data_IF_463515014151
#
_entry.id   IF_463515014151
#
_cell.length_a   1.000
_cell.length_b   1.000
_cell.length_c   1.000
_cell.angle_alpha   90.00
_cell.angle_beta   90.00
_cell.angle_gamma   90.00
#
_symmetry.space_group_name_H-M   'P 1'
#
loop_
_entity.id
_entity.type
_entity.pdbx_description
1 polymer ?
#
# COMPACT_ATOMS: atom_id res chain seq x y z
N UNK A 1 1.46 1.30 -2.01
CA UNK A 1 2.59 1.64 -0.57
C UNK A 1 2.79 2.73 -0.44
N UNK A 2 2.36 2.95 0.32
CA UNK A 2 3.08 4.57 1.15
C UNK A 2 5.28 4.13 0.91
N UNK A 3 5.30 5.92 0.51
CA UNK A 3 6.74 6.20 0.31
C UNK A 3 7.99 5.78 1.88
N UNK A 4 7.59 5.81 2.57
CA UNK A 4 8.33 5.55 4.24
C UNK A 4 8.60 4.00 4.19
N UNK A 5 7.10 3.26 4.36
CA UNK A 5 7.50 1.87 4.04
C UNK A 5 8.38 1.09 3.02
N UNK A 6 7.93 1.67 1.99
CA UNK A 6 9.25 1.53 0.72
C UNK A 6 10.83 1.43 0.82
N UNK A 7 11.26 2.90 1.41
CA UNK A 7 12.15 3.45 2.24
C UNK A 7 13.05 2.63 3.22
N UNK A 8 11.89 2.18 4.22
CA UNK A 8 12.22 1.05 5.22
C UNK A 8 12.45 -0.06 5.01
N UNK A 9 11.97 -0.41 4.09
CA UNK A 9 12.20 -1.77 2.66
C UNK A 9 13.87 -1.50 2.04
N UNK A 10 13.84 -1.11 1.60
CA UNK A 10 15.35 -1.00 0.91
C UNK A 10 16.15 -0.82 1.75
N UNK A 11 16.19 0.08 3.21
CA UNK A 11 16.73 0.02 3.77
C UNK A 11 17.29 -1.30 4.71
N UNK A 12 16.32 -1.77 5.01
CA UNK A 12 16.30 -3.15 5.60
C UNK A 12 17.31 -4.61 4.75
N UNK A 13 16.40 -4.37 3.39
CA UNK A 13 17.55 -5.32 2.41
C UNK A 13 18.94 -4.58 1.86
N UNK A 14 19.12 -3.71 1.91
CA UNK A 14 20.51 -3.09 2.17
C UNK A 14 21.30 -3.74 3.20
N UNK A 15 20.90 -3.79 4.44
CA UNK A 15 21.77 -4.35 5.22
C UNK A 15 21.66 -5.94 5.88
N UNK A 16 20.22 -6.51 5.45
CA UNK A 16 20.20 -7.64 6.17
C UNK A 16 20.91 -8.69 4.24
N UNK A 17 20.75 -8.54 3.41
CA UNK A 17 21.21 -8.85 2.22
C UNK A 17 22.43 -8.55 1.73
N UNK A 18 23.30 -6.99 1.43
CA UNK A 18 24.06 -6.53 0.89
C UNK A 18 24.81 -5.92 1.87
N UNK A 19 24.73 -6.20 3.05
CA UNK A 19 25.92 -5.99 4.14
C UNK A 19 25.88 -4.84 4.56
N UNK A 20 25.22 -3.50 4.23
CA UNK A 20 25.28 -2.63 4.02
C UNK A 20 24.93 -2.02 5.86
N UNK A 21 25.25 -0.95 6.28
CA UNK A 21 25.71 -0.39 7.49
C UNK A 21 24.28 0.42 7.78
N UNK A 22 24.34 0.48 9.37
CA UNK A 22 23.04 1.80 9.99
C UNK A 22 23.50 3.24 9.04
N UNK A 23 22.49 3.76 8.72
CA UNK A 23 22.08 5.48 8.44
C UNK A 23 22.58 6.43 9.59
N UNK A 24 22.26 5.75 10.34
CA UNK A 24 21.84 6.79 12.16
C UNK A 24 23.71 7.01 12.63
N UNK A 25 23.77 5.93 12.30
CA UNK A 25 25.77 5.98 13.64
C UNK A 25 26.26 7.06 12.99
N UNK A 26 26.88 8.06 13.44
CA UNK A 26 28.41 8.95 13.75
C UNK A 26 29.02 9.12 12.49
N UNK A 27 29.17 9.59 11.76
CA UNK A 27 30.14 9.71 10.11
C UNK A 27 31.39 9.07 10.74
N UNK A 28 32.31 8.61 9.89
CA UNK A 28 32.22 8.57 8.22
C UNK A 28 31.16 8.26 7.62
N UNK A 29 31.05 8.94 6.46
CA UNK A 29 30.13 7.74 5.12
C UNK A 29 31.32 6.93 4.84
N UNK A 30 30.95 5.24 4.56
CA UNK A 30 31.51 4.95 4.01
C UNK A 30 31.41 3.61 2.81
N UNK A 31 31.60 2.94 2.12
CA UNK A 31 30.63 1.91 0.93
C UNK A 31 29.55 1.20 1.59
N UNK A 32 29.66 0.54 2.93
CA UNK A 32 28.44 -0.01 3.91
C UNK A 32 27.29 0.80 3.16
N UNK A 33 27.05 1.74 4.24
CA UNK A 33 26.22 3.26 4.54
C UNK A 33 26.10 3.50 2.76
N UNK A 34 26.74 3.95 1.81
CA UNK A 34 26.36 3.93 0.16
C UNK A 34 25.53 2.81 0.30
N UNK A 35 25.80 1.71 0.36
CA UNK A 35 24.75 0.20 -0.10
C UNK A 35 23.76 1.00 0.38
N UNK A 36 23.43 1.03 1.57
CA UNK A 36 21.80 0.79 2.25
C UNK A 36 21.42 2.23 1.93
N UNK A 37 22.03 3.24 1.58
CA UNK A 37 21.69 4.63 1.21
C UNK A 37 20.85 4.70 -0.11
N UNK A 38 21.68 3.86 -0.81
CA UNK A 38 21.42 3.36 -2.70
C UNK A 38 20.09 2.59 -3.04
N UNK A 39 19.98 1.68 -2.02
CA UNK A 39 18.84 0.61 -1.96
C UNK A 39 17.53 1.53 -1.30
N UNK A 40 17.55 2.21 -0.54
CA UNK A 40 16.63 3.48 0.32
C UNK A 40 16.32 3.96 -0.98
N UNK A 41 16.76 4.91 -1.21
CA UNK A 41 17.13 5.81 -2.77
C UNK A 41 16.29 4.90 -3.77
N UNK A 42 16.65 4.15 -3.66
CA UNK A 42 16.55 3.33 -5.15
C UNK A 42 14.77 2.79 -5.03
N UNK A 43 14.30 2.66 -3.29
CA UNK A 43 13.11 1.88 -3.11
C UNK A 43 12.19 3.14 -2.96
N UNK A 44 12.54 4.47 -2.54
CA UNK A 44 12.11 5.84 -2.48
C UNK A 44 11.55 6.64 -4.47
N UNK A 45 12.86 6.04 -4.97
CA UNK A 45 12.48 6.79 -6.45
C UNK A 45 11.72 6.64 -7.65
N UNK A 46 10.74 5.45 -7.39
CA UNK A 46 9.46 5.19 -7.86
C UNK A 46 8.20 6.21 -7.66
N UNK A 47 8.41 6.70 -6.58
CA UNK A 47 7.30 7.28 -6.16
C UNK A 47 7.59 9.02 -6.51
N UNK A 48 8.41 9.52 -6.83
CA UNK A 48 9.47 10.66 -7.38
C UNK A 48 7.83 11.12 -8.01
N UNK A 49 7.57 10.07 -8.79
CA UNK A 49 6.75 10.65 -9.81
C UNK A 49 5.37 11.43 -9.65
N UNK A 50 5.26 11.85 -8.03
CA UNK A 50 4.38 12.84 -7.61
C UNK A 50 4.70 14.47 -7.60
N UNK A 51 6.02 14.45 -7.62
CA UNK A 51 6.21 15.82 -7.95
C UNK A 51 5.91 16.23 -9.39
N UNK A 52 5.39 15.55 -10.19
CA UNK A 52 4.83 16.29 -11.49
C UNK A 52 3.79 16.62 -11.29
N UNK A 53 2.54 15.55 -10.10
CA UNK A 53 2.01 16.26 -9.50
C UNK A 53 1.56 17.94 -9.01
N UNK A 54 2.60 17.98 -8.71
CA UNK A 54 2.95 19.19 -7.89
C UNK A 54 2.58 20.62 -9.16
N UNK A 55 3.32 20.23 -10.23
CA UNK A 55 3.23 20.91 -11.41
C UNK A 55 2.12 21.48 -12.49
N UNK A 56 1.34 20.22 -12.08
CA UNK A 56 0.27 19.85 -13.05
C UNK A 56 -1.14 20.55 -12.73
N UNK A 57 -2.06 20.77 -13.18
CA UNK A 57 -3.27 21.56 -12.61
C UNK A 57 -4.09 20.15 -13.38
N UNK A 58 -3.77 19.51 -14.01
CA UNK A 58 -4.43 17.94 -14.17
C UNK A 58 -5.01 17.28 -12.96
N UNK A 59 -6.18 17.24 -12.36
CA UNK A 59 -6.60 16.52 -10.87
C UNK A 59 -6.48 14.80 -11.52
N UNK A 60 -6.47 14.42 -12.56
CA UNK A 60 -6.52 13.11 -13.05
C UNK A 60 -4.59 12.31 -12.96
N UNK A 61 -3.58 12.98 -13.18
CA UNK A 61 -2.77 12.43 -12.80
C UNK A 61 -2.21 11.28 -11.90
N UNK A 62 -3.35 11.88 -10.68
CA UNK A 62 -3.43 10.40 -9.72
C UNK A 62 -3.88 9.02 -10.27
N UNK A 63 -4.81 8.77 -10.72
CA UNK A 63 -5.11 8.03 -11.87
C UNK A 63 -4.96 7.36 -13.33
N UNK A 64 -3.90 8.37 -14.02
CA UNK A 64 -3.53 8.12 -15.25
C UNK A 64 -1.62 8.18 -15.30
N UNK A 65 -0.63 8.90 -14.36
CA UNK A 65 0.21 8.87 -14.35
C UNK A 65 1.04 8.51 -13.06
N UNK A 66 0.34 8.25 -12.19
CA UNK A 66 0.57 7.80 -10.78
C UNK A 66 0.77 5.88 -11.03
N UNK A 67 2.32 6.01 -10.64
CA UNK A 67 2.96 4.03 -10.95
C UNK A 67 2.91 3.96 -12.67
N UNK A 68 2.95 4.60 -13.26
CA UNK A 68 3.22 4.56 -14.40
C UNK A 68 5.06 4.34 -14.67
N UNK A 69 5.79 5.42 -15.45
CA UNK A 69 7.22 5.34 -16.16
C UNK A 69 8.13 4.64 -15.28
N UNK A 70 8.01 5.46 -13.74
CA UNK A 70 9.08 5.63 -12.61
C UNK A 70 8.84 4.28 -11.90
N UNK A 71 7.39 3.36 -12.33
CA UNK A 71 7.34 1.90 -11.62
C UNK A 71 7.52 0.82 -12.61
N UNK A 72 8.14 1.33 -13.98
CA UNK A 72 8.13 0.47 -14.99
C UNK A 72 9.25 -0.61 -14.74
N UNK A 73 9.28 -2.17 -14.80
CA UNK A 73 9.92 -2.82 -15.11
C UNK A 73 10.85 -2.70 -16.23
N UNK A 74 10.15 -2.17 -17.56
CA UNK A 74 10.74 -1.62 -19.16
C UNK A 74 11.67 -0.67 -18.30
N UNK A 75 11.24 0.36 -17.73
CA UNK A 75 12.77 1.51 -17.33
C UNK A 75 13.13 0.93 -16.39
N UNK A 76 13.19 0.06 -15.54
CA UNK A 76 13.76 0.19 -14.35
C UNK A 76 15.63 0.10 -14.54
N UNK A 77 16.34 -0.54 -15.60
CA UNK A 77 17.70 -0.67 -15.69
C UNK A 77 17.77 0.71 -16.13
N UNK A 78 17.18 1.26 -17.22
CA UNK A 78 17.88 2.93 -17.29
C UNK A 78 17.64 4.26 -16.22
N UNK A 79 16.46 3.83 -15.17
CA UNK A 79 16.40 4.30 -14.01
C UNK A 79 17.54 3.71 -12.86
N UNK A 80 18.02 2.67 -12.76
CA UNK A 80 19.08 2.05 -12.07
C UNK A 80 20.23 2.57 -12.79
N UNK A 81 20.68 2.86 -13.66
CA UNK A 81 22.02 2.95 -13.86
C UNK A 81 22.12 5.09 -14.01
N UNK A 82 20.91 5.81 -14.23
CA UNK A 82 20.49 6.96 -13.96
C UNK A 82 21.26 7.35 -12.71
N UNK A 83 20.83 6.58 -11.49
CA UNK A 83 20.76 6.96 -10.15
C UNK A 83 22.19 6.27 -10.03
N UNK A 84 22.47 5.52 -10.06
CA UNK A 84 24.46 4.91 -10.14
C UNK A 84 25.08 5.83 -10.54
N UNK A 85 24.89 6.42 -11.65
CA UNK A 85 25.65 7.47 -11.98
C UNK A 85 25.62 8.88 -11.20
N UNK A 86 24.66 9.00 -10.80
CA UNK A 86 24.20 10.44 -9.62
C UNK A 86 25.29 10.07 -8.08
N UNK A 87 24.87 9.01 -7.85
CA UNK A 87 25.38 8.74 -6.69
C UNK A 87 27.10 8.58 -6.62
N UNK A 88 27.66 7.83 -8.26
CA UNK A 88 28.75 7.95 -8.33
C UNK A 88 29.95 9.29 -8.55
N UNK A 89 29.15 10.12 -9.12
CA UNK A 89 29.36 11.61 -9.29
C UNK A 89 29.81 12.32 -8.41
N UNK A 90 28.21 12.17 -7.13
CA UNK A 90 28.55 12.69 -5.08
C UNK A 90 29.72 12.18 -5.15
N UNK A 91 29.73 10.82 -4.76
CA UNK A 91 30.87 9.96 -3.45
C UNK A 91 31.87 10.32 -4.11
N UNK A 92 32.01 10.59 -5.78
CA UNK A 92 33.99 10.79 -6.06
C UNK A 92 33.97 12.10 -5.56
N UNK A 93 32.82 13.24 -5.87
CA UNK A 93 33.42 14.69 -5.03
C UNK A 93 33.75 14.86 -3.88
N UNK A 94 32.98 14.12 -2.77
CA UNK A 94 32.81 13.70 -1.60
C UNK A 94 34.16 13.05 -1.21
N UNK A 95 35.29 12.26 -2.14
CA UNK A 95 35.82 11.40 -1.76
C UNK A 95 35.41 10.04 -1.04
N UNK A 96 34.09 9.83 -0.84
CA UNK A 96 33.50 8.85 -0.36
C UNK A 96 34.34 7.57 -0.90
N UNK A 97 34.01 6.45 -0.06
CA UNK A 97 34.29 4.71 -0.63
C UNK A 97 32.94 4.62 -1.10
N UNK A 98 32.64 4.32 -2.23
CA UNK A 98 31.50 3.68 -3.02
C UNK A 98 31.68 2.22 -3.60
N UNK A 99 30.88 1.58 -4.13
CA UNK A 99 30.94 0.58 -5.17
C UNK A 99 31.16 1.24 -6.50
N UNK A 100 31.65 0.16 -7.50
CA UNK A 100 31.14 0.33 -8.58
C UNK A 100 30.05 0.79 -9.26
N UNK A 101 30.27 1.82 -10.59
CA UNK A 101 28.50 2.63 -10.96
C UNK A 101 27.99 0.72 -11.58
N UNK A 102 28.29 -0.24 -11.73
CA UNK A 102 27.93 -1.61 -12.55
C UNK A 102 27.24 -2.52 -10.61
N UNK A 103 27.90 -1.88 -9.76
CA UNK A 103 27.51 -2.49 -8.66
C UNK A 103 26.65 -1.90 -8.23
N UNK A 104 26.46 -0.46 -7.94
CA UNK A 104 25.49 0.63 -7.44
C UNK A 104 23.98 -0.09 -8.32
N UNK A 105 24.30 0.28 -9.71
CA UNK A 105 23.32 0.04 -10.98
C UNK A 105 22.50 -1.14 -10.53
N UNK A 106 23.36 -2.40 -10.43
CA UNK A 106 22.19 -3.37 -9.15
C UNK A 106 21.59 -3.06 -8.25
N UNK A 107 22.36 -2.52 -7.31
CA UNK A 107 22.08 -2.54 -5.75
C UNK A 107 20.47 -1.35 -6.08
N UNK A 108 20.52 -0.37 -7.21
CA UNK A 108 19.48 0.91 -7.41
C UNK A 108 18.35 -0.26 -7.82
N UNK A 109 18.65 -1.02 -9.00
CA UNK A 109 17.59 -2.26 -9.64
C UNK A 109 16.61 -2.97 -8.48
N UNK A 110 17.62 -3.54 -7.32
CA UNK A 110 16.89 -4.35 -6.18
C UNK A 110 15.85 -3.46 -5.66
N UNK A 111 16.43 -1.86 -5.24
CA UNK A 111 15.81 -0.95 -4.62
C UNK A 111 14.48 -0.65 -5.25
N UNK A 112 14.74 -0.49 -6.63
CA UNK A 112 13.81 -0.27 -7.71
C UNK A 112 12.49 -1.21 -7.77
N UNK A 113 12.76 -2.66 -7.90
CA UNK A 113 12.07 -3.64 -7.97
C UNK A 113 11.72 -3.97 -6.58
N UNK A 114 12.17 -3.92 -5.61
CA UNK A 114 11.36 -3.98 -4.08
C UNK A 114 9.87 -3.26 -4.07
N UNK A 115 10.62 -2.05 -4.67
CA UNK A 115 9.14 -1.02 -5.08
C UNK A 115 8.12 -1.54 -5.87
N UNK A 116 8.37 -1.92 -6.54
CA UNK A 116 7.31 -2.56 -7.51
C UNK A 116 6.46 -3.88 -7.07
N UNK A 117 7.30 -4.65 -6.55
CA UNK A 117 6.78 -5.86 -6.02
C UNK A 117 5.93 -5.48 -5.15
N UNK A 118 6.13 -4.28 -3.99
CA UNK A 118 5.39 -4.06 -2.82
C UNK A 118 3.97 -3.24 -3.08
N UNK A 119 4.36 -2.56 -4.71
CA UNK A 119 3.42 -1.90 -4.88
C UNK A 119 2.38 -2.92 -5.62
N UNK A 120 2.52 -3.96 -6.17
CA UNK A 120 2.21 -5.18 -7.22
C UNK A 120 0.80 -5.50 -6.19
N UNK A 121 1.28 -5.84 -4.84
CA UNK A 121 0.93 -6.55 -4.18
C UNK A 121 -0.37 -6.07 -3.17
N UNK A 122 -0.68 -4.71 -3.36
CA UNK A 122 -1.56 -3.72 -3.13
C UNK A 122 -2.74 -3.53 -4.20
N UNK A 123 -3.86 -3.18 -3.92
CA UNK A 123 -5.31 -2.43 -4.25
C UNK A 123 -4.90 -1.83 -5.26
N UNK A 124 -4.22 -0.87 -5.26
CA UNK A 124 -4.10 0.11 -6.38
C UNK A 124 -4.24 0.28 -7.64
N UNK A 125 -2.95 -0.93 -8.19
CA UNK A 125 -2.21 -1.24 -9.66
C UNK A 125 -1.06 -0.16 -10.08
N UNK A 126 -0.09 -1.12 -10.47
CA UNK A 126 1.18 -0.61 -11.03
C UNK A 126 1.20 -0.99 -12.65
N UNK A 127 1.77 -0.02 -13.59
CA UNK A 127 2.10 0.02 -14.81
C UNK A 127 3.17 -0.40 -14.83
N UNK A 128 3.56 -1.76 -15.09
CA UNK A 128 4.74 -2.32 -14.68
C UNK A 128 5.50 -2.29 -16.13
N UNK A 129 4.33 -2.28 -17.20
CA UNK A 129 4.60 -2.27 -18.51
C UNK A 129 5.33 -1.15 -19.13
N UNK A 130 4.88 0.05 -18.11
CA UNK A 130 4.77 1.24 -19.08
C UNK A 130 6.30 1.64 -20.03
N UNK A 131 6.21 2.22 -20.64
CA UNK A 131 5.53 2.93 -21.84
C UNK A 131 5.10 1.75 -22.76
N UNK A 132 4.94 0.36 -22.75
CA UNK A 132 4.88 -0.07 -23.98
C UNK A 132 3.50 -0.90 -23.66
N UNK A 133 2.69 -0.87 -22.63
CA UNK A 133 1.76 -1.18 -22.16
C UNK A 133 1.18 -0.26 -20.69
N UNK A 134 -0.41 0.47 -21.02
CA UNK A 134 -1.06 0.59 -19.89
C UNK A 134 -1.85 -0.02 -19.48
N UNK A 135 -1.05 -1.21 -18.60
CA UNK A 135 -1.97 -1.96 -17.61
C UNK A 135 -2.11 -2.00 -17.02
N UNK A 136 -2.95 -1.88 -15.49
CA UNK A 136 -2.70 -1.47 -13.96
C UNK A 136 -3.31 -2.99 -13.37
N UNK A 137 -1.87 -3.81 -13.64
CA UNK A 137 -2.20 -5.26 -12.65
C UNK A 137 -2.42 -4.73 -10.89
N UNK A 138 -2.77 -5.61 -10.00
CA UNK A 138 -3.41 -5.19 -8.64
C UNK A 138 -3.45 -6.83 -8.23
N UNK A 139 -2.59 -7.02 -7.10
CA UNK A 139 -2.93 -8.86 -6.45
C UNK A 139 -3.12 -8.78 -5.29
N UNK A 140 -3.78 -7.49 -4.49
CA UNK A 140 -4.91 -7.97 -3.73
C UNK A 140 -4.29 -8.01 -2.27
N UNK A 141 -3.33 -7.96 -2.20
CA UNK A 141 -2.40 -8.90 -0.76
C UNK A 141 -2.63 -8.51 0.59
N UNK A 142 -2.28 -7.18 0.32
CA UNK A 142 -1.81 -5.68 1.31
C UNK A 142 -2.22 -5.02 0.97
N UNK A 143 -3.15 -4.63 2.44
CA UNK A 143 -3.71 -3.04 2.27
C UNK A 143 -2.05 -2.09 2.17
N UNK A 144 -2.98 -0.80 1.15
CA UNK A 144 -2.19 0.27 0.71
C UNK A 144 -1.31 0.62 1.79
N UNK A 145 -1.88 1.12 3.47
CA UNK A 145 -1.01 1.52 4.36
C UNK A 145 -1.36 0.62 5.51
N UNK A 146 0.05 -0.54 5.45
CA UNK A 146 -0.01 -1.69 6.19
C UNK A 146 1.47 -1.96 7.30
N UNK A 147 0.79 -1.51 8.62
CA UNK A 147 1.06 -0.93 9.51
C UNK A 147 2.21 -2.15 10.29
N UNK A 148 1.33 -3.63 9.99
CA UNK A 148 1.96 -4.81 10.03
C UNK A 148 3.16 -4.84 9.68
N UNK A 149 3.28 -4.67 8.42
CA UNK A 149 3.95 -5.00 7.58
C UNK A 149 5.14 -3.92 7.52
N UNK A 150 5.17 -2.49 7.66
CA UNK A 150 5.99 -1.43 8.22
C UNK A 150 6.56 -1.52 9.88
N UNK A 151 6.29 -2.11 10.41
CA UNK A 151 6.47 -2.74 11.90
C UNK A 151 7.40 -3.94 11.64
N UNK A 152 7.31 -4.73 10.82
CA UNK A 152 8.31 -5.64 10.66
C UNK A 152 9.50 -5.69 10.02
N UNK A 153 9.29 -4.67 9.23
CA UNK A 153 9.96 -4.19 8.35
C UNK A 153 11.04 -3.52 9.47
N UNK A 154 10.54 -2.36 9.87
CA UNK A 154 11.48 -1.07 11.15
C UNK A 154 11.94 -1.72 12.19
N UNK A 155 11.01 -2.36 13.16
CA UNK A 155 11.67 -2.97 14.13
C UNK A 155 12.79 -3.45 14.28
N UNK A 156 13.81 -4.82 13.69
CA UNK A 156 14.38 -5.36 13.71
C UNK A 156 16.00 -4.44 13.59
N UNK A 157 15.30 -3.40 12.93
CA UNK A 157 16.39 -2.44 12.24
C UNK A 157 16.49 -1.55 13.72
N UNK A 158 15.67 -1.34 14.05
CA UNK A 158 15.88 -0.34 15.47
C UNK A 158 16.38 -0.98 16.56
N UNK A 159 15.71 -2.17 16.36
CA UNK A 159 16.80 -3.20 17.38
C UNK A 159 18.12 -3.35 17.62
N UNK A 160 18.23 -3.72 16.15
CA UNK A 160 19.75 -3.83 15.82
C UNK A 160 20.74 -2.61 15.94
N UNK A 161 19.83 -1.67 16.14
CA UNK A 161 20.56 0.20 16.44
C UNK A 161 20.90 -0.03 17.79
N UNK A 162 19.67 -0.56 18.66
CA UNK A 162 19.67 0.11 20.36
C UNK A 162 20.71 -1.22 20.56
N UNK A 163 20.76 -2.13 20.31
CA UNK A 163 21.48 -3.14 20.88
C UNK A 163 23.39 -3.45 20.59
N UNK A 164 23.32 -2.16 19.38
CA UNK A 164 24.68 -2.23 18.52
C UNK A 164 25.91 -1.64 19.59
N UNK A 165 25.52 -1.13 20.54
CA UNK A 165 25.95 -0.35 21.71
C UNK A 165 25.93 -0.96 22.86
N UNK A 166 26.99 -2.04 23.87
CA UNK A 166 26.31 -2.60 24.94
C UNK A 166 26.41 -0.91 26.37
N UNK A 167 26.86 -0.25 26.03
CA UNK A 167 26.41 0.81 27.43
C UNK A 167 25.32 1.75 26.82
N UNK A 168 25.15 1.96 25.49
CA UNK A 168 23.93 2.12 25.58
C UNK A 168 22.50 1.97 25.53
N UNK A 169 22.25 0.31 25.50
CA UNK A 169 21.22 0.01 24.75
C UNK A 169 19.57 0.41 25.76
N UNK A 170 20.36 0.56 27.24
CA UNK A 170 19.15 1.14 27.89
C UNK A 170 18.27 2.54 27.69
N UNK A 171 19.47 3.39 27.19
CA UNK A 171 18.67 4.66 26.98
C UNK A 171 18.15 4.57 25.83
N UNK A 172 18.64 3.63 24.72
CA UNK A 172 18.50 3.22 23.30
C UNK A 172 16.97 2.42 23.72
N UNK A 173 16.92 1.96 23.94
CA UNK A 173 15.74 0.58 24.44
C UNK A 173 14.51 1.28 24.97
N UNK A 174 14.64 2.49 26.02
CA UNK A 174 13.95 3.27 26.58
C UNK A 174 13.25 4.18 25.94
N UNK A 175 14.06 5.11 25.13
CA UNK A 175 13.65 6.18 24.37
C UNK A 175 13.02 5.43 23.32
N UNK A 176 13.77 4.78 22.65
CA UNK A 176 12.45 4.03 21.09
C UNK A 176 11.10 3.30 21.68
N UNK A 177 11.57 2.60 22.72
CA UNK A 177 10.01 2.53 23.84
C UNK A 177 8.78 3.42 24.05
N UNK A 178 9.33 4.32 24.37
CA UNK A 178 8.39 5.52 24.67
C UNK A 178 7.87 5.78 23.43
N UNK A 179 8.56 6.21 22.16
CA UNK A 179 8.39 6.79 20.89
C UNK A 179 6.93 5.84 20.37
N UNK A 180 7.31 4.36 20.69
CA UNK A 180 6.25 3.02 19.95
C UNK A 180 5.49 2.71 20.72
N UNK A 181 5.49 3.01 22.05
CA UNK A 181 4.09 3.03 22.74
C UNK A 181 2.90 3.41 22.46
N UNK A 182 2.67 4.95 21.86
CA UNK A 182 0.97 5.04 21.26
C UNK A 182 1.01 4.86 19.89
N UNK A 183 2.14 4.07 19.26
CA UNK A 183 1.49 3.10 18.26
C UNK A 183 0.38 2.68 17.86
N UNK A 184 0.12 1.48 18.92
CA UNK A 184 -0.82 0.60 18.76
C UNK A 184 -1.98 1.50 18.77
N UNK A 185 -2.11 2.36 19.63
CA UNK A 185 -3.29 3.28 20.13
C UNK A 185 -3.84 4.16 18.70
N UNK A 186 -2.82 4.65 18.01
CA UNK A 186 -2.87 5.68 16.56
C UNK A 186 -3.44 4.83 15.54
N UNK A 187 -2.85 3.58 15.31
CA UNK A 187 -3.39 2.56 14.60
C UNK A 187 -4.39 2.33 14.66
N UNK A 188 -4.92 2.24 15.69
CA UNK A 188 -6.40 1.95 16.21
C UNK A 188 -7.47 3.31 15.97
N UNK A 189 -6.86 3.96 15.82
CA UNK A 189 -7.78 5.52 15.98
C UNK A 189 -8.00 5.48 14.62
N UNK A 190 -6.76 4.87 13.61
CA UNK A 190 -7.07 5.15 11.97
C UNK A 190 -7.97 4.01 11.71
N UNK A 191 -8.13 2.56 12.41
CA UNK A 191 -8.63 2.07 11.67
C UNK A 191 -10.28 1.77 12.36
N UNK A 192 -10.59 2.78 13.44
CA UNK A 192 -12.32 3.03 13.16
C UNK A 192 -12.47 3.77 12.13
N UNK A 193 -11.81 4.93 11.22
CA UNK A 193 -11.77 5.82 10.64
C UNK A 193 -11.77 5.30 9.03
N UNK A 194 -11.33 4.20 9.21
CA UNK A 194 -11.55 3.20 7.83
C UNK A 194 -12.26 2.32 7.88
N UNK A 195 -13.26 2.01 9.03
CA UNK A 195 -14.46 1.28 9.36
C UNK A 195 -13.94 -0.69 9.98
N UNK A 196 -12.54 -0.50 10.41
CA UNK A 196 -12.30 -1.08 10.72
C UNK A 196 -11.80 -1.46 12.09
N UNK A 197 -12.71 -1.23 13.16
CA UNK A 197 -12.25 -0.88 14.25
C UNK A 197 -11.36 -2.08 15.17
N UNK A 198 -10.87 -1.66 15.73
CA UNK A 198 -9.35 -3.19 16.33
C UNK A 198 -10.00 -3.01 18.11
N UNK A 199 -9.89 -4.08 18.48
CA UNK A 199 -10.85 -3.77 20.03
C UNK A 199 -9.46 -3.58 21.12
N UNK A 200 -10.05 -2.98 22.17
CA UNK A 200 -9.11 -2.28 23.21
C UNK A 200 -8.16 -2.92 23.53
N UNK A 201 -8.71 -4.44 23.31
CA UNK A 201 -7.51 -5.79 24.47
C UNK A 201 -6.60 -5.88 23.42
N UNK A 202 -6.78 -6.42 21.80
CA UNK A 202 -5.54 -6.34 21.10
C UNK A 202 -4.58 -4.93 21.36
N UNK A 203 -5.09 -3.75 21.58
CA UNK A 203 -4.25 -2.53 21.41
C UNK A 203 -3.15 -2.71 22.84
N UNK A 204 -3.59 -3.04 23.82
CA UNK A 204 -3.67 -3.42 25.07
C UNK A 204 -2.27 -4.52 24.71
N UNK A 205 -2.54 -5.79 23.72
CA UNK A 205 -1.63 -7.01 24.01
C UNK A 205 -0.50 -6.05 22.59
N UNK A 206 -0.78 -5.19 21.85
CA UNK A 206 -0.17 -4.54 20.91
C UNK A 206 1.45 -3.79 22.04
N UNK A 207 0.79 -3.22 22.55
CA UNK A 207 1.46 -2.51 23.85
C UNK A 207 2.53 -3.28 24.30
N UNK A 208 1.95 -4.43 24.97
CA UNK A 208 2.33 -5.71 26.11
C UNK A 208 3.74 -5.70 25.09
N UNK A 209 3.20 -6.12 23.90
CA UNK A 209 4.23 -6.85 23.18
C UNK A 209 5.24 -6.23 22.24
N UNK A 210 5.07 -4.79 22.34
CA UNK A 210 5.86 -3.62 22.08
C UNK A 210 7.09 -3.29 22.92
N UNK A 211 6.27 -3.69 24.38
CA UNK A 211 7.20 -3.68 25.61
C UNK A 211 8.36 -4.63 25.39
N UNK A 212 7.86 -6.04 25.28
CA UNK A 212 8.25 -6.91 25.57
C UNK A 212 10.00 -7.45 24.31
N UNK A 213 9.28 -6.29 23.15
CA UNK A 213 10.13 -6.56 22.11
C UNK A 213 11.40 -5.97 22.22
N UNK A 214 11.04 -4.73 23.16
CA UNK A 214 12.62 -3.95 23.36
C UNK A 214 13.20 -4.19 24.22
N UNK A 215 12.54 -4.61 25.64
CA UNK A 215 13.16 -5.51 26.90
C UNK A 215 13.92 -6.82 27.03
N UNK A 216 12.46 -8.05 26.60
CA UNK A 216 12.57 -9.26 26.17
C UNK A 216 14.05 -9.94 25.79
N UNK A 217 14.97 -9.71 24.87
CA UNK A 217 16.44 -9.37 24.81
C UNK A 217 17.04 -9.57 25.38
N UNK A 218 16.93 -8.65 26.65
CA UNK A 218 18.06 -8.22 27.43
C UNK A 218 17.81 -9.23 28.80
N UNK A 219 16.48 -9.46 29.54
CA UNK A 219 15.79 -9.84 30.73
C UNK A 219 16.29 -11.47 30.13
N UNK A 220 16.62 -12.15 29.03
CA UNK A 220 17.18 -13.32 28.89
C UNK A 220 18.68 -13.25 28.58
N UNK A 221 18.86 -12.04 28.75
CA UNK A 221 20.75 -11.99 28.91
C UNK A 221 21.40 -12.30 27.42
N UNK A 222 20.53 -12.04 25.95
CA UNK A 222 20.79 -12.50 24.89
C UNK A 222 21.02 -10.98 23.85
N UNK A 223 20.46 -10.14 24.04
CA UNK A 223 20.25 -9.03 23.15
C UNK A 223 21.38 -8.47 22.64
N UNK A 224 22.60 -8.18 23.61
CA UNK A 224 23.83 -7.35 22.94
C UNK A 224 25.07 -8.65 22.22
N UNK A 225 23.94 -10.05 22.86
CA UNK A 225 24.66 -11.33 21.92
C UNK A 225 24.30 -11.47 20.68
N UNK A 226 22.81 -11.12 19.91
CA UNK A 226 22.89 -10.85 18.94
C UNK A 226 23.50 -10.25 17.42
N UNK A 227 24.19 -10.66 16.80
CA UNK A 227 24.59 -10.05 15.94
C UNK A 227 23.82 -9.11 15.02
N UNK A 228 24.19 -7.86 14.51
CA UNK A 228 23.89 -6.83 13.93
C UNK A 228 22.60 -7.29 12.76
N UNK A 229 23.56 -7.68 11.93
CA UNK A 229 22.58 -8.67 10.48
C UNK A 229 21.87 -9.73 10.91
N UNK A 230 21.67 -10.65 12.13
CA UNK A 230 20.70 -11.32 12.38
C UNK A 230 19.50 -10.80 12.49
N UNK A 231 19.38 -9.55 13.32
CA UNK A 231 18.30 -8.84 13.37
C UNK A 231 17.67 -8.15 12.25
N UNK A 232 18.47 -7.95 11.34
CA UNK A 232 18.39 -7.16 10.13
C UNK A 232 17.43 -8.41 9.07
N UNK A 233 17.94 -9.88 9.18
CA UNK A 233 17.47 -10.68 8.35
C UNK A 233 16.52 -11.29 8.88
N UNK A 234 16.07 -11.93 10.35
CA UNK A 234 15.22 -11.69 11.08
C UNK A 234 13.90 -11.03 10.46
N UNK A 235 13.96 -9.73 10.51
CA UNK A 235 13.11 -8.58 9.60
C UNK A 235 12.89 -9.25 8.54
N UNK A 236 13.77 -8.99 7.57
CA UNK A 236 13.47 -9.47 6.15
C UNK A 236 12.61 -11.05 6.02
N UNK A 237 12.67 -12.11 6.38
CA UNK A 237 12.40 -13.31 7.02
C UNK A 237 11.15 -13.22 7.43
N UNK A 238 10.78 -12.50 8.93
CA UNK A 238 9.61 -12.06 9.16
C UNK A 238 8.42 -11.45 8.11
N UNK A 239 8.92 -10.49 7.40
CA UNK A 239 8.45 -9.43 6.33
C UNK A 239 7.90 -10.78 5.12
N UNK A 240 8.86 -11.57 4.57
CA UNK A 240 8.83 -12.71 3.71
C UNK A 240 7.45 -13.58 4.03
N UNK A 241 7.31 -14.00 5.42
CA UNK A 241 6.70 -15.17 6.26
C UNK A 241 4.99 -14.31 5.92
N UNK A 242 5.22 -12.99 6.32
CA UNK A 242 3.90 -12.47 6.56
C UNK A 242 3.27 -11.89 4.82
N UNK A 243 4.27 -11.85 4.15
CA UNK A 243 3.48 -11.47 2.96
C UNK A 243 2.98 -12.77 2.30
N UNK A 244 4.03 -14.38 2.37
CA UNK A 244 3.12 -15.01 2.08
C UNK A 244 1.96 -15.58 2.69
N UNK A 245 1.75 -15.60 3.94
CA UNK A 245 0.73 -15.87 4.73
C UNK A 245 -0.88 -14.90 4.39
N UNK A 246 -0.32 -13.72 3.92
CA UNK A 246 -1.40 -13.10 3.06
C UNK A 246 -2.01 -13.46 1.87
N UNK A 247 -0.59 -14.49 1.15
CA UNK A 247 -1.30 -14.84 0.14
C UNK A 247 -2.30 -15.73 0.19
N UNK A 248 -1.83 -16.73 1.22
CA UNK A 248 -2.27 -17.87 1.96
C UNK A 248 -3.84 -17.43 1.62
N UNK A 249 -4.23 -16.25 3.06
CA UNK A 249 -5.29 -16.04 3.27
C UNK A 249 -6.12 -15.18 2.16
N UNK A 250 -5.64 -14.00 0.91
CA UNK A 250 -6.18 -13.83 0.12
C UNK A 250 -6.57 -15.42 -0.77
N UNK A 251 -6.31 -16.15 -1.06
CA UNK A 251 -6.65 -17.23 -1.77
C UNK A 251 -7.33 -17.86 -0.89
N UNK A 252 -7.73 -18.12 0.05
CA UNK A 252 -9.30 -18.46 1.12
C UNK A 252 -10.18 -17.30 0.86
N UNK A 253 -10.23 -15.86 0.94
CA UNK A 253 -11.11 -14.85 0.83
C UNK A 253 -11.48 -15.02 -0.75
N UNK A 254 -10.99 -15.05 -1.69
CA UNK A 254 -11.12 -15.27 -3.37
C UNK A 254 -11.63 -16.63 -3.40
N UNK A 255 -11.44 -17.63 -2.99
CA UNK A 255 -12.04 -18.73 -3.08
C UNK A 255 -13.98 -18.56 -2.27
N UNK A 256 -13.72 -17.93 -1.31
CA UNK A 256 -14.95 -17.64 -0.78
C UNK A 256 -15.97 -16.74 -1.34
N UNK A 257 -15.29 -15.45 -1.88
CA UNK A 257 -16.11 -14.89 -2.87
C UNK A 257 -16.48 -15.38 -4.34
N UNK A 258 -15.66 -16.13 -4.47
CA UNK A 258 -16.08 -16.69 -6.27
C UNK A 258 -17.54 -17.40 -5.27
N UNK A 259 -17.45 -18.54 -4.52
CA UNK A 259 -18.80 -19.30 -3.94
C UNK A 259 -19.91 -18.63 -4.05
N UNK A 260 -19.66 -17.78 -3.41
CA UNK A 260 -20.78 -17.00 -2.88
C UNK A 260 -21.14 -16.36 -4.64
N UNK A 261 -20.28 -15.59 -5.34
CA UNK A 261 -20.87 -15.69 -6.80
C UNK A 261 -21.53 -17.05 -7.36
N UNK A 262 -20.88 -17.84 -7.33
CA UNK A 262 -21.66 -19.00 -7.93
C UNK A 262 -22.85 -19.37 -7.37
N UNK A 263 -23.15 -19.45 -5.92
CA UNK A 263 -24.51 -19.92 -5.39
C UNK A 263 -25.19 -18.95 -5.38
N UNK A 264 -24.80 -17.39 -5.77
CA UNK A 264 -25.83 -16.47 -5.71
C UNK A 264 -26.41 -16.63 -7.40
N UNK A 265 -26.21 -17.09 -8.24
CA UNK A 265 -25.83 -17.09 -9.46
C UNK A 265 -25.36 -15.69 -10.25
N UNK A 266 -24.38 -14.88 -9.73
CA UNK A 266 -24.22 -13.77 -10.47
C UNK A 266 -23.74 -13.49 -11.76
N UNK A 267 -24.38 -12.51 -12.23
CA UNK A 267 -23.24 -12.85 -13.82
C UNK A 267 -21.89 -11.72 -13.14
N UNK A 268 -21.31 -12.00 -13.62
CA UNK A 268 -19.39 -11.45 -12.97
C UNK A 268 -18.59 -10.90 -14.18
N UNK A 269 -18.84 -9.31 -14.26
CA UNK A 269 -17.82 -8.84 -14.75
C UNK A 269 -16.67 -8.73 -14.34
N UNK A 270 -16.50 -8.60 -13.09
CA UNK A 270 -15.13 -8.43 -12.24
C UNK A 270 -15.44 -9.16 -10.83
N UNK A 271 -14.10 -9.58 -10.69
CA UNK A 271 -14.13 -10.21 -8.72
C UNK A 271 -13.13 -9.67 -8.38
N UNK A 272 -12.73 -9.76 -7.06
CA UNK A 272 -11.51 -9.44 -6.16
C UNK A 272 -11.95 -9.37 -4.50
N UNK A 273 -10.91 -10.00 -3.77
CA UNK A 273 -10.83 -10.10 -2.24
C UNK A 273 -10.21 -8.69 -1.77
N UNK A 274 -10.06 -7.94 -0.86
CA UNK A 274 -9.67 -6.44 -1.05
C UNK A 274 -9.22 -7.15 0.54
N UNK A 275 -8.10 -6.87 1.31
CA UNK A 275 -7.72 -7.12 2.58
C UNK A 275 -7.91 -5.81 3.40
N UNK A 276 -8.60 -6.00 4.48
CA UNK A 276 -8.86 -5.24 5.48
C UNK A 276 -7.97 -4.57 6.61
N UNK A 277 -7.16 -3.54 7.18
CA UNK A 277 -6.16 -3.55 7.69
C UNK A 277 -7.25 -3.38 9.44
N UNK A 278 -5.81 -3.38 10.33
CA UNK A 278 -5.56 -4.48 10.33
C UNK A 278 -5.54 -5.90 10.80
N UNK A 279 -5.62 -6.76 9.78
CA UNK A 279 -5.62 -8.09 10.46
C UNK A 279 -5.44 -9.18 9.01
N UNK A 280 -4.66 -10.42 9.49
CA UNK A 280 -4.64 -11.23 8.15
C UNK A 280 -6.21 -11.98 7.88
N UNK A 281 -6.96 -11.75 8.51
CA UNK A 281 -8.23 -12.30 8.84
C UNK A 281 -9.60 -11.55 8.09
N UNK A 282 -9.41 -10.46 8.05
CA UNK A 282 -10.91 -9.32 7.90
C UNK A 282 -10.50 -9.13 6.34
N UNK A 283 -11.26 -9.78 5.31
CA UNK A 283 -11.14 -9.14 3.57
C UNK A 283 -12.53 -9.15 3.47
N UNK A 284 -12.64 -7.84 2.23
CA UNK A 284 -13.96 -6.96 1.69
C UNK A 284 -13.64 -7.82 -0.02
N UNK A 285 -14.51 -8.84 0.02
CA UNK A 285 -15.36 -9.47 -1.24
C UNK A 285 -15.61 -8.60 -1.81
N UNK A 286 -15.56 -8.34 -3.65
CA UNK A 286 -16.16 -7.49 -4.47
C UNK A 286 -16.37 -7.96 -5.36
N UNK A 287 -18.05 -7.98 -6.07
CA UNK A 287 -18.27 -8.86 -6.93
C UNK A 287 -18.77 -7.72 -8.08
N UNK A 288 -18.25 -6.93 -9.24
CA UNK A 288 -19.11 -6.28 -9.97
C UNK A 288 -20.40 -7.27 -11.32
N UNK A 289 -21.35 -6.85 -10.88
CA UNK A 289 -22.82 -7.39 -11.89
C UNK A 289 -22.92 -6.04 -13.15
N UNK A 290 -23.48 -6.64 -13.61
CA UNK A 290 -24.35 -5.58 -15.17
C UNK A 290 -24.77 -4.46 -14.26
N UNK A 291 -25.94 -4.39 -13.28
CA UNK A 291 -26.46 -3.59 -12.46
C UNK A 291 -26.06 -3.15 -10.77
N UNK A 292 -24.89 -3.70 -10.28
CA UNK A 292 -24.71 -2.86 -9.19
C UNK A 292 -22.99 -3.85 -8.43
N UNK A 293 -22.77 -3.46 -8.07
CA UNK A 293 -21.66 -4.08 -7.04
C UNK A 293 -22.07 -5.53 -5.42
N UNK A 294 -21.72 -5.92 -5.38
CA UNK A 294 -21.79 -7.12 -4.24
C UNK A 294 -20.92 -7.07 -3.20
N UNK A 295 -21.01 -6.41 -1.90
CA UNK A 295 -19.62 -6.18 -1.07
C UNK A 295 -19.97 -7.34 -0.07
N UNK A 296 -19.52 -8.07 0.49
CA UNK A 296 -19.34 -9.21 1.27
C UNK A 296 -18.65 -8.86 2.45
N UNK A 297 -18.37 -8.96 3.64
CA UNK A 297 -17.43 -8.41 4.52
C UNK A 297 -16.86 -10.30 4.81
N UNK A 298 -15.84 -10.37 4.48
CA UNK A 298 -15.47 -11.77 5.34
C UNK A 298 -14.46 -11.66 6.70
N UNK A 299 -14.92 -12.85 7.70
CA UNK A 299 -13.66 -12.84 8.90
C UNK A 299 -13.18 -14.39 8.60
N UNK A 300 -11.97 -14.71 7.92
CA UNK A 300 -11.68 -16.13 7.92
C UNK A 300 -11.72 -16.95 8.92
N UNK A 301 -11.43 -15.81 10.31
CA UNK A 301 -10.99 -17.20 11.77
C UNK A 301 -12.37 -17.49 11.84
N UNK A 302 -13.55 -17.22 11.09
CA UNK A 302 -14.79 -18.02 11.13
C UNK A 302 -14.46 -19.30 10.47
N UNK A 303 -14.93 -20.50 10.99
CA UNK A 303 -15.28 -21.83 9.84
C UNK A 303 -16.15 -20.99 8.93
N UNK A 304 -16.13 -21.60 7.47
CA UNK A 304 -17.14 -21.40 6.66
C UNK A 304 -17.99 -22.76 6.90
N UNK A 305 -19.14 -21.99 7.92
CA UNK A 305 -20.33 -23.19 7.78
C UNK A 305 -20.91 -23.29 6.94
N UNK A 306 -21.54 -24.21 6.18
CA UNK A 306 -22.68 -24.61 4.99
C UNK A 306 -22.44 -23.56 4.21
N UNK A 307 -23.28 -23.74 2.81
CA UNK A 307 -23.41 -23.05 1.79
C UNK A 307 -24.66 -22.05 1.66
N UNK A 308 -25.28 -22.07 2.90
CA UNK A 308 -26.56 -21.75 3.43
C UNK A 308 -26.32 -20.25 4.35
N UNK A 309 -25.34 -20.84 5.24
CA UNK A 309 -24.63 -19.79 6.10
C UNK A 309 -24.22 -18.33 5.23
N UNK A 310 -23.44 -19.03 4.30
CA UNK A 310 -22.52 -18.28 3.46
C UNK A 310 -23.20 -17.15 2.38
N UNK A 311 -24.82 -17.43 1.97
CA UNK A 311 -25.65 -16.56 1.49
C UNK A 311 -26.21 -16.05 2.70
N UNK A 312 -26.19 -16.27 4.15
CA UNK A 312 -26.95 -15.70 4.63
C UNK A 312 -26.15 -14.94 5.53
N UNK A 313 -24.65 -14.55 5.10
CA UNK A 313 -23.82 -13.48 5.60
C UNK A 313 -24.14 -12.56 5.02
N UNK A 314 -24.10 -11.12 5.96
CA UNK A 314 -24.47 -9.91 5.69
C UNK A 314 -23.62 -9.27 4.45
N UNK A 315 -24.25 -9.19 3.06
CA UNK A 315 -23.90 -8.65 2.26
C UNK A 315 -24.45 -7.07 1.96
N UNK A 316 -23.62 -6.47 1.11
CA UNK A 316 -24.12 -5.08 0.99
C UNK A 316 -24.54 -5.01 -0.51
N UNK A 317 -25.22 -5.06 -1.34
CA UNK A 317 -25.33 -4.44 -3.10
C UNK A 317 -25.62 -3.15 -3.07
N UNK A 318 -24.86 -2.60 -3.90
CA UNK A 318 -24.37 -0.91 -4.25
C UNK A 318 -25.45 -0.68 -5.97
N UNK A 319 -26.28 -0.85 -6.01
CA UNK A 319 -27.07 -1.17 -7.23
C UNK A 319 -26.37 0.50 -7.91
N UNK A 320 -26.13 0.63 -9.22
CA UNK A 320 -26.16 1.49 -10.62
C UNK A 320 -27.01 1.83 -10.40
N UNK A 321 -27.15 3.50 -10.55
CA UNK A 321 -28.20 4.46 -10.79
C UNK A 321 -29.12 3.64 -12.56
N UNK A 322 -29.87 3.24 -13.09
CA UNK A 322 -31.06 3.23 -13.69
C UNK A 322 -30.20 4.22 -14.88
N UNK A 323 -30.26 3.65 -16.34
CA UNK A 323 -29.83 4.04 -17.54
C UNK A 323 -30.61 5.41 -17.39
N UNK A 324 -29.83 6.76 -18.18
CA UNK A 324 -30.76 7.81 -18.33
C UNK A 324 -29.59 8.64 -19.37
N UNK A 325 -30.27 9.64 -20.21
CA UNK A 325 -30.02 10.43 -21.06
C UNK A 325 -28.05 11.19 -20.23
N UNK A 326 -28.75 11.52 -19.09
CA UNK A 326 -27.58 12.10 -18.27
C UNK A 326 -26.16 11.25 -18.21
N UNK A 327 -26.61 10.06 -17.78
CA UNK A 327 -25.63 9.09 -17.44
C UNK A 327 -24.45 9.02 -19.15
N UNK A 328 -25.28 8.62 -19.98
CA UNK A 328 -25.10 8.25 -21.21
C UNK A 328 -23.82 9.47 -21.61
N UNK A 329 -24.30 10.80 -21.60
CA UNK A 329 -23.86 11.89 -21.74
C UNK A 329 -22.08 11.97 -20.94
N UNK A 330 -22.56 11.96 -19.93
CA UNK A 330 -21.40 11.60 -18.52
C UNK A 330 -20.17 10.62 -18.96
N UNK A 331 -20.89 9.53 -18.80
CA UNK A 331 -19.56 8.05 -19.51
C UNK A 331 -18.97 8.32 -20.96
N UNK A 332 -19.15 8.96 -21.71
CA UNK A 332 -18.70 9.39 -23.02
C UNK A 332 -17.72 10.83 -22.70
N UNK A 333 -17.72 11.34 -21.32
CA UNK A 333 -16.66 12.59 -21.75
C UNK A 333 -15.11 11.67 -21.26
N UNK A 334 -14.49 12.44 -21.87
CA UNK A 334 -12.63 11.56 -21.98
C UNK A 334 -12.34 11.84 -20.26
N UNK A 335 -12.55 12.72 -19.49
CA UNK A 335 -12.36 12.48 -18.10
C UNK A 335 -12.71 11.27 -17.21
N UNK A 336 -13.87 10.92 -17.95
CA UNK A 336 -14.88 10.07 -17.51
C UNK A 336 -14.41 8.46 -17.89
N UNK A 337 -13.83 8.89 -19.14
CA UNK A 337 -13.15 7.21 -19.38
C UNK A 337 -11.86 6.81 -18.94
N UNK A 338 -11.22 8.06 -18.48
CA UNK A 338 -9.86 7.53 -17.95
C UNK A 338 -10.40 7.36 -16.44
N UNK A 339 -11.37 7.95 -15.55
CA UNK A 339 -12.27 7.01 -14.12
C UNK A 339 -12.72 6.19 -14.50
N UNK A 340 -13.14 5.22 -15.48
CA UNK A 340 -13.83 4.03 -15.83
C UNK A 340 -12.55 2.70 -16.15
N UNK A 341 -11.66 3.37 -17.07
CA UNK A 341 -10.39 2.64 -17.03
C UNK A 341 -9.33 2.36 -16.05
N UNK A 342 -9.51 3.37 -14.60
CA UNK A 342 -8.62 3.17 -13.59
C UNK A 342 -9.45 2.48 -12.28
N UNK A 343 -10.71 2.14 -12.70
CA UNK A 343 -11.87 1.64 -12.06
C UNK A 343 -12.02 0.05 -12.02
N UNK A 344 -12.05 -0.67 -10.62
CA UNK A 344 -11.99 -2.25 -10.62
C UNK A 344 -13.47 -2.53 -10.56
N UNK A 345 -14.37 -1.57 -9.66
CA UNK A 345 -15.56 -1.82 -8.83
C UNK A 345 -16.23 -0.78 -8.80
N UNK A 346 -16.82 0.00 -10.47
CA UNK A 346 -17.73 1.72 -10.37
C UNK A 346 -18.39 1.08 -10.06
N UNK A 347 -19.05 2.15 -9.05
CA UNK A 347 -20.93 2.41 -8.78
C UNK A 347 -21.00 4.01 -9.48
N UNK A 348 -22.16 3.55 -10.20
CA UNK A 348 -22.90 4.63 -10.67
C UNK A 348 -23.83 5.43 -10.10
N UNK A 349 -24.03 6.81 -9.68
CA UNK A 349 -25.11 7.03 -8.82
C UNK A 349 -25.74 8.17 -9.55
N UNK A 350 -26.92 8.82 -9.21
CA UNK A 350 -27.64 9.53 -10.16
C UNK A 350 -28.69 10.21 -9.14
N UNK A 351 -28.60 11.17 -8.81
CA UNK A 351 -29.69 12.38 -8.87
C UNK A 351 -30.08 13.99 -9.20
N UNK A 352 -31.02 14.52 -9.02
CA UNK A 352 -31.33 15.85 -9.67
C UNK A 352 -31.39 16.73 -8.51
N UNK A 353 -30.26 17.77 -8.64
CA UNK A 353 -30.47 19.02 -7.84
C UNK A 353 -31.10 20.26 -8.48
N UNK A 354 -32.32 20.51 -8.23
CA UNK A 354 -32.99 21.76 -9.32
C UNK A 354 -32.84 20.95 -11.00
N UNK A 355 -32.44 21.98 -11.54
CA UNK A 355 -32.58 22.04 -12.67
C UNK A 355 -30.82 21.48 -13.29
N UNK A 356 -30.20 20.87 -12.26
CA UNK A 356 -29.03 19.75 -12.34
C UNK A 356 -28.66 18.61 -12.33
N UNK A 357 -28.81 18.11 -13.65
CA UNK A 357 -28.08 16.72 -13.31
C UNK A 357 -27.12 16.16 -12.87
N UNK A 358 -26.41 15.52 -11.64
CA UNK A 358 -25.73 14.86 -10.81
C UNK A 358 -25.30 13.33 -11.53
N UNK A 359 -24.45 13.43 -11.92
CA UNK A 359 -23.44 11.85 -12.21
C UNK A 359 -22.27 11.94 -11.10
N UNK A 360 -22.25 10.56 -10.28
CA UNK A 360 -21.12 10.39 -9.31
C UNK A 360 -20.70 9.07 -9.81
N UNK A 361 -19.53 9.08 -10.24
CA UNK A 361 -18.49 7.44 -10.38
C UNK A 361 -17.92 7.74 -9.46
N UNK A 362 -18.00 6.32 -8.31
CA UNK A 362 -17.26 5.74 -7.04
C UNK A 362 -16.58 4.52 -7.78
N UNK A 363 -15.24 4.40 -7.18
CA UNK A 363 -14.90 2.57 -7.08
C UNK A 363 -14.55 1.88 -5.67
N UNK A 364 -15.40 0.91 -5.70
CA UNK A 364 -15.61 0.71 -3.80
C UNK A 364 -14.08 -0.03 -3.97
N UNK A 365 -13.13 -0.10 -4.11
CA UNK A 365 -11.86 -0.25 -3.62
C UNK A 365 -11.66 0.26 -2.78
N UNK A 366 -11.93 1.72 -3.06
CA UNK A 366 -11.65 2.79 -1.58
C UNK A 366 -13.14 2.90 -1.07
N UNK A 367 -13.42 2.50 -0.32
CA UNK A 367 -14.77 2.87 0.27
C UNK A 367 -14.68 4.56 1.18
N UNK A 368 -15.75 5.04 1.38
CA UNK A 368 -15.81 5.85 2.41
C UNK A 368 -15.31 5.66 3.42
N UNK A 369 -14.35 6.74 3.95
CA UNK A 369 -13.54 6.76 5.20
C UNK A 369 -14.37 7.79 6.31
N UNK A 370 -15.09 8.55 5.62
CA UNK A 370 -15.79 9.74 6.73
C UNK A 370 -17.38 9.72 6.64
N UNK A 371 -18.01 9.67 7.00
CA UNK A 371 -19.72 10.36 7.49
C UNK A 371 -19.80 11.60 6.93
N UNK A 372 -20.45 12.10 6.26
CA UNK A 372 -20.21 13.42 5.29
C UNK A 372 -19.59 13.86 4.58
N UNK A 373 -18.65 12.84 3.79
CA UNK A 373 -17.57 13.43 2.93
C UNK A 373 -17.92 12.08 1.80
N UNK A 374 -17.64 12.40 0.40
CA UNK A 374 -17.93 11.31 -0.72
C UNK A 374 -16.42 10.54 -0.41
N UNK A 375 -16.86 9.35 -1.33
CA UNK A 375 -15.67 8.38 -1.28
C UNK A 375 -14.34 8.54 -1.46
N UNK A 376 -13.47 8.53 -1.65
CA UNK A 376 -11.99 9.26 -2.41
C UNK A 376 -11.93 9.17 -3.47
N UNK A 377 -12.43 8.57 -4.32
CA UNK A 377 -12.42 8.22 -6.28
C UNK A 377 -13.90 8.49 -6.38
N UNK A 378 -14.39 9.09 -6.02
CA UNK A 378 -15.93 9.63 -6.28
C UNK A 378 -15.67 11.23 -7.74
N UNK A 379 -15.56 10.52 -8.61
CA UNK A 379 -16.15 11.15 -9.70
C UNK A 379 -17.18 12.06 -10.34
N UNK A 380 -17.61 13.31 -9.96
CA UNK A 380 -18.78 13.85 -10.34
C UNK A 380 -18.89 14.22 -11.58
N UNK A 381 -20.09 14.23 -12.07
CA UNK A 381 -20.34 15.27 -13.38
C UNK A 381 -21.62 15.89 -12.98
N UNK A 382 -21.64 17.28 -13.16
CA UNK A 382 -22.86 17.87 -13.54
C UNK A 382 -23.19 18.72 -14.65
N UNK A 383 -24.43 18.39 -15.00
CA UNK A 383 -24.89 18.21 -16.46
C UNK A 383 -26.47 19.37 -16.33
N UNK A 384 -26.09 19.97 -17.38
CA UNK A 384 -27.42 21.19 -17.12
C UNK A 384 -28.33 20.37 -18.04
N UNK A 385 -29.96 21.07 -18.12
CA UNK A 385 -30.79 20.25 -18.38
C UNK A 385 -30.58 19.99 -20.12
N UNK A 386 -30.08 20.65 -20.82
CA UNK A 386 -29.66 20.20 -22.20
C UNK A 386 -28.18 19.39 -22.42
N UNK A 387 -27.80 18.85 -21.06
CA UNK A 387 -27.08 17.58 -21.01
C UNK A 387 -25.60 18.37 -21.14
N UNK A 388 -25.57 19.98 -21.48
CA UNK A 388 -23.81 20.78 -21.16
C UNK A 388 -23.77 20.25 -20.11
N UNK A 389 -21.56 20.02 -20.21
CA UNK A 389 -20.96 19.75 -18.61
C UNK A 389 -20.82 21.58 -17.95
N UNK A 390 -21.71 21.69 -17.30
CA UNK A 390 -21.37 22.82 -16.18
C UNK A 390 -20.23 22.61 -15.38
N UNK A 391 -19.82 20.97 -14.79
CA UNK A 391 -18.37 21.17 -13.95
C UNK A 391 -18.10 19.52 -14.21
N UNK A 392 -17.11 19.28 -13.61
CA UNK A 392 -16.83 17.63 -13.23
C UNK A 392 -14.79 18.07 -12.73
N UNK A 393 -14.76 17.05 -11.61
CA UNK A 393 -14.14 17.14 -11.15
C UNK A 393 -14.08 15.75 -9.97
N UNK A 394 -12.97 15.10 -9.36
CA UNK A 394 -13.29 14.32 -7.57
C UNK A 394 -13.88 15.33 -6.77
N UNK A 395 -14.53 14.75 -6.70
CA UNK A 395 -15.66 15.20 -5.44
C UNK A 395 -15.00 15.50 -4.34
N UNK A 396 -14.31 16.78 -4.12
CA UNK A 396 -14.34 17.44 -3.03
C UNK A 396 -15.07 18.16 -2.15
N UNK A 397 -14.83 17.95 -0.91
CA UNK A 397 -15.91 19.41 -0.19
C UNK A 397 -16.29 20.37 -0.91
#
# INVERSE_FOLDING_TARGET
MDTITHGIAGALIGKAVFRGQDLLASPPMNRGRIITWSLMLGAIFPDSDVVRDIFSHDKLLVITWHRSITHSLVMLPLWALLLAGITRVFANSRKWEAPSVVALAGIYAVGILSHIVLDLVTSFGTMIWSPLAWSRPAWDLIFIIDFTLTALLLVPQVLAWVYAHPQKWKRRAMGMWLVFLPAPFLIARMGEVVGAPISDRVVLLAMVISAALFFLPVLLGGGGKIQHDTWNRTGLAAAVIYVACTWYTHHMALSRIQKFAELGRLQVDSIGALPLPPSLWHWDGLVRSEHGVYELRMDLSQQAVSNEELLALEHHYYPDAPPNSFIEVAKRLPEVQKVLWFSRFPVTRFHQEGDVAVVEISDLRFPRVRPGRPASFTYRVRLGTDGNVLSQGWATR
#
